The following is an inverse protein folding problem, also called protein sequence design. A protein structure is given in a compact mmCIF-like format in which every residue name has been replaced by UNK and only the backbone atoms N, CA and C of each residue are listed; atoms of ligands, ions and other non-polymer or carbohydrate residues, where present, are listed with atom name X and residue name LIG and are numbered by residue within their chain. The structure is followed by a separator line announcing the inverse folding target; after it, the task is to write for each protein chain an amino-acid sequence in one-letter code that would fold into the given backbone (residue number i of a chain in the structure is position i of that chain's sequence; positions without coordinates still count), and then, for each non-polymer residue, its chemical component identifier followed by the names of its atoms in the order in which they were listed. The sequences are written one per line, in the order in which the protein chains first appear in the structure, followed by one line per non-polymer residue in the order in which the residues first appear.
data_IF_566381958100
#
_entry.id   IF_566381958100
#
_cell.length_a   1.000
_cell.length_b   1.000
_cell.length_c   1.000
_cell.angle_alpha   90.00
_cell.angle_beta   90.00
_cell.angle_gamma   90.00
#
_symmetry.space_group_name_H-M   'P 1'
#
loop_
_entity.id
_entity.type
_entity.pdbx_description
1 polymer ?
#
# COMPACT_ATOMS: atom_id res chain seq x y z
N UNK A 1 -19.91 -20.73 1.14
CA UNK A 1 -20.66 -19.74 0.63
C UNK A 1 -21.86 -19.54 -0.36
N UNK A 2 -22.80 -19.02 -0.27
CA UNK A 2 -24.30 -19.44 -1.38
C UNK A 2 -24.61 -17.96 -1.64
N UNK A 3 -25.09 -17.60 -3.02
CA UNK A 3 -25.75 -16.73 -3.65
C UNK A 3 -26.98 -16.83 -3.20
N UNK A 4 -28.05 -15.89 -2.59
CA UNK A 4 -29.01 -16.47 -2.59
C UNK A 4 -29.64 -15.01 -3.57
N UNK A 5 -30.58 -15.28 -4.48
CA UNK A 5 -31.77 -14.54 -5.62
C UNK A 5 -32.65 -14.38 -5.44
N UNK A 6 -33.80 -13.87 -6.11
CA UNK A 6 -35.26 -13.90 -6.70
C UNK A 6 -35.13 -15.02 -6.97
N UNK A 7 -34.42 -15.86 -7.94
CA UNK A 7 -34.91 -17.26 -8.90
C UNK A 7 -34.27 -18.40 -7.76
N UNK A 8 -33.67 -18.12 -6.69
CA UNK A 8 -33.08 -19.32 -6.00
C UNK A 8 -31.70 -19.18 -5.43
N UNK A 9 -31.39 -20.17 -4.87
CA UNK A 9 -30.21 -20.25 -4.02
C UNK A 9 -29.26 -20.97 -5.12
N UNK A 10 -28.26 -20.53 -5.15
CA UNK A 10 -26.94 -21.04 -5.74
C UNK A 10 -26.56 -22.51 -5.23
N UNK A 11 -25.87 -23.44 -5.95
CA UNK A 11 -24.99 -24.12 -5.02
C UNK A 11 -23.86 -23.99 -4.33
N UNK A 12 -23.56 -24.58 -2.82
CA UNK A 12 -21.95 -23.80 -2.39
C UNK A 12 -21.16 -24.21 -3.01
N UNK A 13 -20.45 -22.76 -2.61
CA UNK A 13 -18.83 -22.68 -2.97
C UNK A 13 -18.02 -22.71 -1.87
N UNK A 14 -16.97 -23.55 -2.00
CA UNK A 14 -16.39 -23.45 -0.83
C UNK A 14 -15.15 -22.34 -1.05
N UNK A 15 -14.64 -21.47 0.27
CA UNK A 15 -13.88 -20.48 0.16
C UNK A 15 -12.64 -20.75 1.28
N UNK A 16 -11.28 -20.30 0.98
CA UNK A 16 -10.62 -20.60 2.05
C UNK A 16 -10.12 -19.05 3.05
N UNK A 17 -10.57 -18.55 3.89
CA UNK A 17 -10.53 -17.05 4.21
C UNK A 17 -9.06 -17.00 4.81
N UNK A 18 -7.81 -16.56 5.17
CA UNK A 18 -6.90 -16.29 5.43
C UNK A 18 -6.75 -14.99 6.18
N UNK A 19 -6.21 -15.08 7.54
CA UNK A 19 -6.18 -13.69 8.87
C UNK A 19 -5.08 -12.81 7.96
N UNK A 20 -4.44 -13.33 7.21
CA UNK A 20 -3.38 -12.27 6.38
C UNK A 20 -3.03 -12.38 5.07
N UNK A 21 -3.69 -11.44 3.78
CA UNK A 21 -3.05 -11.69 2.15
C UNK A 21 -2.43 -10.46 2.02
N UNK A 22 -1.72 -9.68 2.55
CA UNK A 22 -1.09 -8.09 2.45
C UNK A 22 -0.33 -8.11 1.01
N UNK A 23 -1.74 -6.65 0.42
CA UNK A 23 -0.91 -6.28 -0.93
C UNK A 23 -0.90 -4.50 0.01
N UNK A 24 0.11 -4.28 -1.61
CA UNK A 24 -0.11 -2.78 -1.08
C UNK A 24 -0.91 -2.48 -2.78
N UNK A 25 -1.65 -1.22 -2.77
CA UNK A 25 -2.39 -0.90 -3.97
C UNK A 25 -1.10 -0.09 -4.81
N UNK A 26 -1.32 -0.90 -6.35
CA UNK A 26 -0.95 -0.55 -7.50
C UNK A 26 -2.23 -0.60 -8.53
N UNK A 27 -2.34 0.30 -8.73
CA UNK A 27 -3.31 0.32 -9.95
C UNK A 27 -2.89 0.66 -11.29
N UNK A 28 -3.62 0.14 -12.08
CA UNK A 28 -2.71 -0.16 -13.56
C UNK A 28 -2.58 0.92 -14.08
N UNK A 29 -3.03 2.16 -14.45
CA UNK A 29 -3.06 3.41 -13.90
C UNK A 29 -1.96 4.08 -13.77
N UNK A 30 -0.88 3.31 -12.66
CA UNK A 30 0.17 3.88 -12.16
C UNK A 30 0.96 2.67 -12.81
N UNK A 31 1.08 2.07 -13.75
CA UNK A 31 2.17 1.18 -14.81
C UNK A 31 2.66 2.10 -15.76
N UNK A 32 3.82 2.84 -15.18
CA UNK A 32 4.47 3.79 -16.11
C UNK A 32 5.65 3.00 -16.96
N UNK A 33 5.99 3.25 -17.83
CA UNK A 33 7.33 2.85 -18.85
C UNK A 33 7.40 1.63 -18.35
N UNK A 34 6.67 0.27 -18.15
CA UNK A 34 6.73 -0.86 -17.92
C UNK A 34 6.86 -1.33 -16.56
N UNK A 35 7.04 -0.20 -15.89
CA UNK A 35 6.83 -0.78 -14.53
C UNK A 35 5.75 -0.41 -13.61
N UNK A 36 5.76 -0.79 -12.67
CA UNK A 36 4.25 -1.03 -11.51
C UNK A 36 4.95 -0.03 -10.71
N UNK A 37 4.54 1.04 -10.07
CA UNK A 37 4.58 1.99 -8.84
C UNK A 37 3.44 1.46 -8.11
N UNK A 38 4.04 1.59 -7.29
CA UNK A 38 2.88 1.56 -5.52
C UNK A 38 2.07 2.56 -5.40
N UNK A 39 0.84 2.54 -5.60
CA UNK A 39 -0.40 4.00 -4.59
C UNK A 39 0.30 4.52 -3.72
N UNK A 40 1.26 5.18 -4.41
CA UNK A 40 1.91 6.52 -2.84
C UNK A 40 1.55 7.84 -3.01
N UNK A 41 1.45 8.67 -1.91
CA UNK A 41 1.03 9.95 -1.86
C UNK A 41 1.29 10.76 -1.34
N UNK A 42 2.16 12.39 -1.46
CA UNK A 42 2.39 12.80 0.02
C UNK A 42 0.93 13.47 0.49
N UNK A 43 1.10 14.12 1.95
CA UNK A 43 0.36 14.13 2.60
C UNK A 43 -0.56 15.66 1.37
N UNK A 44 -0.62 16.80 0.59
CA UNK A 44 -0.98 16.95 -0.30
C UNK A 44 -1.74 16.14 -1.37
N UNK A 45 -1.94 15.14 -1.04
CA UNK A 45 -2.33 14.66 -2.37
C UNK A 45 -1.65 14.24 -3.79
N UNK A 46 -0.36 14.79 -3.60
CA UNK A 46 0.39 14.75 -4.76
C UNK A 46 1.24 13.43 -5.23
N UNK A 47 1.25 12.43 -6.11
CA UNK A 47 1.52 11.44 -6.37
C UNK A 47 2.89 11.29 -6.64
N UNK A 48 3.73 10.23 -5.79
CA UNK A 48 5.07 9.39 -5.79
C UNK A 48 5.49 9.08 -7.17
N UNK A 49 5.91 9.78 -8.41
CA UNK A 49 6.19 9.21 -9.49
C UNK A 49 7.07 10.18 -10.08
N UNK A 50 7.43 9.32 -10.97
CA UNK A 50 8.29 10.17 -12.17
C UNK A 50 7.39 12.00 -12.25
N UNK A 51 8.23 13.09 -12.25
CA UNK A 51 7.09 13.92 -12.45
C UNK A 51 6.59 14.37 -13.88
N UNK A 52 5.15 14.86 -13.96
CA UNK A 52 4.50 14.48 -15.13
C UNK A 52 4.02 12.98 -15.79
N UNK A 53 4.79 11.92 -15.73
CA UNK A 53 4.29 10.76 -15.47
C UNK A 53 3.12 10.66 -15.75
N UNK A 54 2.12 10.89 -15.07
CA UNK A 54 0.71 10.87 -14.93
C UNK A 54 -0.11 12.06 -15.16
N UNK A 55 -0.95 11.72 -16.65
CA UNK A 55 -1.60 12.24 -17.30
C UNK A 55 -2.71 13.12 -16.18
N UNK A 56 -2.77 14.63 -16.31
CA UNK A 56 -3.61 15.08 -15.59
C UNK A 56 -3.88 15.23 -13.90
N UNK A 57 -2.75 14.18 -13.29
CA UNK A 57 -2.82 14.33 -12.03
C UNK A 57 -0.84 14.78 -11.68
N UNK A 58 -0.64 15.52 -10.93
CA UNK A 58 0.20 15.69 -10.14
C UNK A 58 1.28 14.64 -9.84
N UNK A 59 3.06 14.66 -10.21
CA UNK A 59 3.63 13.55 -9.69
C UNK A 59 4.73 14.92 -9.61
N UNK A 60 5.17 13.67 -8.83
CA UNK A 60 7.32 14.09 -8.27
C UNK A 60 7.65 13.03 -7.73
N UNK A 61 9.01 12.76 -7.95
CA UNK A 61 9.63 12.02 -6.70
C UNK A 61 9.86 12.32 -5.52
N UNK A 62 10.14 11.63 -4.55
CA UNK A 62 10.11 11.47 -3.15
C UNK A 62 11.64 11.77 -2.90
N UNK A 63 11.91 12.90 -1.84
CA UNK A 63 13.76 13.13 -1.72
C UNK A 63 13.68 12.24 -0.11
N UNK A 64 14.93 11.83 0.06
CA UNK A 64 15.29 10.95 1.51
C UNK A 64 14.70 12.25 2.45
N UNK A 65 14.13 11.34 3.77
CA UNK A 65 13.58 12.03 4.79
C UNK A 65 12.59 12.64 4.35
N UNK A 66 11.57 12.72 3.11
CA UNK A 66 10.66 12.92 3.44
C UNK A 66 9.62 11.69 3.70
N UNK A 67 8.30 12.15 4.15
CA UNK A 67 7.43 11.48 4.33
C UNK A 67 6.01 10.35 3.20
N UNK A 68 6.33 9.80 2.56
CA UNK A 68 5.27 9.03 1.99
C UNK A 68 3.81 8.21 1.94
N UNK A 69 2.85 8.01 2.11
CA UNK A 69 2.13 7.87 2.34
C UNK A 69 1.37 6.44 1.51
N UNK A 70 1.36 5.27 1.77
CA UNK A 70 1.28 4.33 1.06
C UNK A 70 0.41 3.29 1.90
N UNK A 71 -0.74 2.80 0.50
CA UNK A 71 -1.83 2.10 1.13
C UNK A 71 -2.04 0.78 0.76
N UNK A 72 -2.65 0.10 1.62
CA UNK A 72 -2.55 -1.35 1.33
C UNK A 72 -3.99 -2.16 1.82
N UNK A 73 -4.09 -3.35 1.51
CA UNK A 73 -5.35 -4.38 2.31
C UNK A 73 -4.31 -5.49 2.69
N UNK A 74 -5.55 -6.06 3.53
CA UNK A 74 -4.79 -7.70 3.41
C UNK A 74 -4.08 -8.01 4.93
N UNK A 75 -3.75 -6.91 5.65
CA UNK A 75 -2.44 -6.83 6.53
C UNK A 75 -2.99 -7.47 8.15
N UNK A 76 -4.09 -7.92 7.67
CA UNK A 76 -4.83 -9.05 9.13
C UNK A 76 -5.92 -7.89 10.14
N UNK A 77 -6.21 -8.57 11.06
CA UNK A 77 -7.24 -7.87 11.70
C UNK A 77 -6.86 -6.77 12.55
N UNK A 78 -7.17 -5.53 12.75
CA UNK A 78 -6.93 -4.65 13.56
C UNK A 78 -7.51 -4.92 15.08
N UNK A 79 -7.61 -4.87 16.08
CA UNK A 79 -8.24 -4.81 17.58
C UNK A 79 -9.45 -4.48 17.31
N UNK A 80 -9.96 -3.70 16.57
CA UNK A 80 -11.62 -3.00 15.94
C UNK A 80 -12.32 -4.00 15.28
N UNK A 81 -13.79 -3.70 15.62
CA UNK A 81 -14.97 -4.18 14.68
C UNK A 81 -14.72 -4.48 13.37
N UNK A 82 -14.80 -5.58 12.39
CA UNK A 82 -14.81 -5.69 11.48
C UNK A 82 -15.98 -4.64 10.51
N UNK A 83 -15.87 -3.81 9.19
CA UNK A 83 -16.51 -3.22 8.77
C UNK A 83 -17.19 -2.14 9.37
N UNK A 84 -16.44 -1.45 10.74
CA UNK A 84 -16.93 -0.22 11.15
C UNK A 84 -15.66 0.62 10.37
N UNK A 85 -16.28 2.04 10.64
CA UNK A 85 -15.41 3.38 9.78
C UNK A 85 -14.18 3.42 10.78
N UNK A 86 -12.44 3.26 10.28
CA UNK A 86 -11.59 3.50 11.60
C UNK A 86 -11.38 4.28 11.94
N UNK A 87 -10.65 4.95 13.28
CA UNK A 87 -10.26 6.06 13.52
C UNK A 87 -8.61 5.93 13.51
N UNK A 88 -8.28 6.93 14.12
CA UNK A 88 -6.66 6.89 13.77
C UNK A 88 -5.96 5.35 14.49
N UNK A 89 -6.24 4.07 13.95
CA UNK A 89 -6.09 2.99 15.01
C UNK A 89 -4.10 2.71 14.58
N UNK A 90 -3.14 2.58 15.32
CA UNK A 90 -2.26 2.16 15.27
C UNK A 90 -1.90 0.65 15.36
N UNK A 91 -1.76 -0.25 14.09
CA UNK A 91 -2.17 -1.50 14.17
C UNK A 91 -1.42 -2.41 13.63
N UNK A 92 0.03 -2.59 12.66
CA UNK A 92 -0.02 -3.48 12.33
C UNK A 92 1.65 -3.56 12.77
N UNK A 93 2.14 -4.69 13.67
CA UNK A 93 3.21 -4.79 14.54
C UNK A 93 3.66 -5.85 13.43
N UNK A 94 4.91 -5.87 13.01
CA UNK A 94 5.77 -6.84 11.88
C UNK A 94 5.29 -6.56 10.74
N UNK A 95 5.03 -5.30 9.98
CA UNK A 95 5.11 -4.57 9.28
C UNK A 95 6.37 -3.80 8.78
N UNK A 96 7.32 -4.07 7.69
CA UNK A 96 8.68 -3.90 7.22
C UNK A 96 8.94 -3.25 5.81
N UNK A 97 9.38 -2.02 5.20
CA UNK A 97 9.08 -1.39 3.61
C UNK A 97 10.83 -1.05 3.29
N UNK A 98 11.29 -1.95 2.72
CA UNK A 98 12.26 -1.50 1.58
C UNK A 98 12.12 -0.41 0.77
N UNK A 99 13.24 0.52 0.70
CA UNK A 99 13.27 1.46 -0.58
C UNK A 99 14.63 1.49 -1.03
N UNK A 100 14.49 1.07 -2.44
CA UNK A 100 16.16 0.56 -2.93
C UNK A 100 17.14 0.00 -2.12
N UNK A 101 16.40 -0.94 -1.54
CA UNK A 101 17.18 -2.02 -0.56
C UNK A 101 17.50 -1.51 0.53
N UNK A 102 17.23 -0.33 1.07
CA UNK A 102 17.81 0.33 2.07
C UNK A 102 16.39 0.12 3.14
N UNK A 103 16.58 -0.32 4.09
CA UNK A 103 15.30 -0.57 5.13
C UNK A 103 14.36 1.44 5.35
N UNK A 104 13.39 0.98 5.49
CA UNK A 104 12.66 2.46 5.14
C UNK A 104 11.46 2.27 6.97
N UNK A 105 11.95 3.47 8.00
CA UNK A 105 11.35 3.93 9.05
C UNK A 105 10.07 3.91 8.85
N UNK A 106 8.85 3.63 9.65
CA UNK A 106 7.30 3.69 9.43
C UNK A 106 7.05 4.32 10.34
N UNK A 107 6.27 5.74 10.48
CA UNK A 107 6.00 6.64 11.64
C UNK A 107 4.33 6.87 11.83
N UNK A 108 4.09 5.69 10.91
CA UNK A 108 2.32 5.32 11.22
C UNK A 108 2.06 4.04 10.58
N UNK A 109 1.36 3.10 11.31
CA UNK A 109 1.09 1.97 10.24
C UNK A 109 -0.41 1.26 11.17
N UNK A 110 -1.11 1.18 10.18
CA UNK A 110 -2.70 0.80 10.49
C UNK A 110 -4.14 1.27 9.56
N UNK A 111 -4.95 0.98 9.84
CA UNK A 111 -6.27 1.59 9.48
C UNK A 111 -6.66 2.90 8.98
N UNK A 112 -6.37 2.99 7.52
CA UNK A 112 -6.62 4.78 7.10
C UNK A 112 -8.11 5.41 8.09
N UNK A 113 -7.69 6.68 8.35
CA UNK A 113 -9.09 7.16 9.31
C UNK A 113 -9.73 7.37 7.89
N UNK A 114 -11.64 7.21 8.66
CA UNK A 114 -12.48 7.26 7.84
C UNK A 114 -13.02 6.91 6.82
N UNK A 115 -12.16 5.66 6.99
CA UNK A 115 -12.62 4.48 5.74
C UNK A 115 -12.32 3.11 6.39
N UNK A 116 -12.96 1.94 5.51
CA UNK A 116 -13.11 0.91 5.82
C UNK A 116 -12.16 -0.10 4.97
N UNK A 117 -11.15 -0.75 5.76
CA UNK A 117 -10.78 -1.83 5.25
C UNK A 117 -9.15 -1.76 4.52
N UNK A 118 -9.13 -0.16 4.39
CA UNK A 118 -7.92 0.65 3.72
C UNK A 118 -6.60 0.58 5.22
N UNK A 119 -5.90 0.40 4.78
CA UNK A 119 -4.63 0.47 5.49
C UNK A 119 -3.59 1.24 5.27
N UNK A 120 -2.93 2.24 5.62
CA UNK A 120 -2.35 3.58 5.52
C UNK A 120 -0.58 2.90 6.55
N UNK A 121 -0.18 3.41 5.37
CA UNK A 121 1.96 3.21 5.95
C UNK A 121 2.64 4.77 5.70
N UNK A 122 2.42 5.16 6.63
CA UNK A 122 3.74 6.76 6.37
C UNK A 122 5.08 6.12 6.79
N UNK A 123 5.32 6.27 5.20
CA UNK A 123 6.59 5.61 4.88
C UNK A 123 7.93 6.53 4.97
N UNK A 124 9.07 7.10 6.19
CA UNK A 124 9.93 7.81 5.47
C UNK A 124 10.80 7.08 4.50
N UNK A 125 10.95 8.02 3.42
CA UNK A 125 12.37 7.34 2.25
C UNK A 125 13.75 7.48 2.87
N UNK A 126 14.31 6.23 2.77
CA UNK A 126 15.45 6.43 4.04
C UNK A 126 16.94 6.90 2.44
N UNK A 127 18.00 7.32 3.01
CA UNK A 127 19.06 7.72 2.43
C UNK A 127 19.43 6.25 1.02
N UNK A 128 19.01 7.06 -0.37
CA UNK A 128 19.16 5.99 -1.41
C UNK A 128 19.64 7.28 -1.75
N UNK A 129 20.29 6.47 -3.52
CA UNK A 129 20.28 7.27 -4.46
C UNK A 129 19.22 7.82 -5.23
N UNK A 130 19.33 9.00 -6.25
CA UNK A 130 18.15 8.86 -7.05
C UNK A 130 17.36 8.05 -7.79
N UNK A 131 16.74 7.77 -7.79
CA UNK A 131 16.23 6.49 -9.22
C UNK A 131 14.65 6.97 -9.16
N UNK A 132 14.67 6.98 -10.53
CA UNK A 132 13.31 7.51 -10.96
C UNK A 132 12.20 5.73 -11.01
N UNK A 133 12.84 4.72 -10.71
CA UNK A 133 12.31 3.32 -10.14
C UNK A 133 12.79 2.67 -9.21
N UNK A 134 12.43 3.53 -8.41
CA UNK A 134 13.87 2.33 -7.17
C UNK A 134 12.53 1.18 -6.37
N UNK A 135 13.07 -0.07 -6.73
CA UNK A 135 12.30 -0.84 -6.15
C UNK A 135 11.61 -0.88 -4.41
N UNK A 136 10.63 -0.83 -4.28
CA UNK A 136 9.94 -0.89 -3.03
C UNK A 136 9.27 -2.35 -2.92
N UNK A 137 9.60 -2.85 -1.80
CA UNK A 137 9.42 -4.14 -0.66
C UNK A 137 8.70 -4.04 0.70
N UNK A 138 8.11 -5.19 0.69
CA UNK A 138 7.66 -5.12 2.20
C UNK A 138 7.43 -6.30 2.64
N UNK A 139 7.62 -6.67 4.36
CA UNK A 139 6.99 -7.93 4.63
C UNK A 139 6.48 -7.81 5.98
N UNK A 140 5.58 -8.96 6.16
CA UNK A 140 4.70 -8.96 7.38
C UNK A 140 5.33 -10.02 8.48
N UNK A 141 5.34 -9.96 9.64
CA UNK A 141 6.24 -10.84 10.29
C UNK A 141 7.61 -12.06 9.63
N UNK A 142 7.78 -10.72 9.28
CA UNK A 142 9.29 -11.46 7.99
C UNK A 142 9.00 -12.04 6.76
N UNK A 143 8.18 -12.51 6.52
CA UNK A 143 7.50 -12.87 4.98
C UNK A 143 7.59 -11.65 3.95
N UNK A 144 8.08 -11.63 2.89
CA UNK A 144 8.04 -10.83 2.04
C UNK A 144 7.13 -10.98 1.01
N UNK A 145 6.64 -9.44 0.58
CA UNK A 145 5.77 -9.82 -0.46
C UNK A 145 6.18 -9.79 -1.63
N UNK A 146 5.31 -10.59 -2.64
CA UNK A 146 5.96 -11.02 -4.26
C UNK A 146 5.76 -9.99 -4.97
N UNK A 147 5.09 -8.74 -4.53
CA UNK A 147 4.71 -7.86 -5.39
C UNK A 147 5.88 -7.12 -6.05
N UNK A 148 5.91 -6.97 -7.21
CA UNK A 148 7.00 -6.27 -7.92
C UNK A 148 6.57 -4.78 -8.07
N UNK A 149 7.21 -4.31 -6.94
CA UNK A 149 6.80 -2.70 -7.23
C UNK A 149 7.64 -1.65 -7.05
N UNK A 150 7.75 -0.98 -7.60
CA UNK A 150 8.98 0.41 -7.72
C UNK A 150 8.36 2.05 -7.23
N UNK A 151 9.05 2.63 -6.65
CA UNK A 151 8.77 4.51 -5.94
C UNK A 151 9.77 5.11 -6.54
N UNK A 152 9.45 6.53 -7.41
CA UNK A 152 10.24 7.35 -7.65
C UNK A 152 10.86 8.28 -6.36
N UNK A 153 12.63 7.98 -6.49
CA UNK A 153 13.41 8.70 -5.53
C UNK A 153 13.75 9.89 -6.40
N UNK A 154 13.75 11.14 -6.19
CA UNK A 154 14.87 12.16 -6.68
C UNK A 154 15.84 12.52 -5.47
N UNK A 155 16.46 13.64 -5.74
CA UNK A 155 17.88 14.34 -5.13
C UNK A 155 17.20 15.55 -4.19
#
# INVERSE_FOLDING_TARGET
VTVTTAAGVSAPATITVKDTNPALLAPASLKISGRQYVGATFADGTFVAPAGSITGIPSRAAKPGETILVFGIGFGGPSQQIGQISGSNSLVSGVSFTIGGVNATTNFRGLAPGLVGLYQFNVVVPNVAANAAAPLTFAVGGVSSSQALVTAVGN
#
